data_IF_019860070974
#
_entry.id   IF_019860070974
#
_cell.length_a   1.000
_cell.length_b   1.000
_cell.length_c   1.000
_cell.angle_alpha   90.00
_cell.angle_beta   90.00
_cell.angle_gamma   90.00
#
_symmetry.space_group_name_H-M   'P 1'
#
loop_
_entity.id
_entity.type
_entity.pdbx_description
1 polymer ?
#
# COMPACT_ATOMS: atom_id res chain seq x y z
N UNK A 1 11.57 -25.17 20.99
CA UNK A 1 10.97 -24.22 21.61
C UNK A 1 11.63 -22.28 21.44
N UNK A 2 12.99 -22.76 22.03
CA UNK A 2 13.53 -21.48 21.98
C UNK A 2 13.89 -21.07 20.36
N UNK A 3 14.31 -21.78 19.74
CA UNK A 3 14.74 -21.85 18.20
C UNK A 3 13.46 -21.46 17.50
N UNK A 4 12.51 -22.20 17.46
CA UNK A 4 11.34 -22.40 16.77
C UNK A 4 10.28 -20.73 16.87
N UNK A 5 10.52 -20.11 18.26
CA UNK A 5 9.80 -18.81 18.37
C UNK A 5 10.83 -18.14 17.61
N UNK A 6 11.77 -17.79 17.81
CA UNK A 6 13.59 -17.31 17.33
C UNK A 6 12.88 -17.21 15.37
N UNK A 7 12.46 -18.20 15.28
CA UNK A 7 12.20 -18.14 13.74
C UNK A 7 11.26 -17.73 13.26
N UNK A 8 10.41 -17.80 13.72
CA UNK A 8 8.60 -17.01 13.65
C UNK A 8 9.16 -15.66 13.63
N UNK A 9 9.42 -14.96 14.32
CA UNK A 9 9.86 -14.01 14.96
C UNK A 9 10.71 -13.17 13.58
N UNK A 10 11.71 -14.04 13.32
CA UNK A 10 12.43 -13.33 12.33
C UNK A 10 11.44 -13.02 10.46
N UNK A 11 10.74 -14.56 10.79
CA UNK A 11 9.64 -14.34 9.78
C UNK A 11 8.86 -13.40 9.76
N UNK A 12 7.89 -13.12 10.68
CA UNK A 12 7.29 -11.40 10.83
C UNK A 12 8.61 -10.66 10.44
N UNK A 13 9.05 -10.26 10.91
CA UNK A 13 9.83 -8.84 10.80
C UNK A 13 10.72 -8.59 9.71
N UNK A 14 10.46 -9.74 8.85
CA UNK A 14 11.03 -9.91 7.35
C UNK A 14 9.96 -9.16 6.83
N UNK A 15 8.35 -10.28 6.78
CA UNK A 15 7.36 -9.75 6.39
C UNK A 15 6.95 -8.13 6.44
N UNK A 16 6.88 -7.57 7.93
CA UNK A 16 6.70 -6.53 7.87
C UNK A 16 7.53 -5.65 7.11
N UNK A 17 9.22 -5.47 6.92
CA UNK A 17 9.90 -5.12 6.50
C UNK A 17 9.84 -4.82 4.84
N UNK A 18 8.79 -6.12 4.13
CA UNK A 18 8.89 -6.54 3.07
C UNK A 18 7.34 -5.67 2.88
N UNK A 19 6.50 -5.64 3.28
CA UNK A 19 5.32 -4.74 3.33
C UNK A 19 5.83 -3.17 3.57
N UNK A 20 6.30 -2.58 4.42
CA UNK A 20 6.98 -1.53 4.29
C UNK A 20 7.38 -1.34 3.42
N UNK A 21 8.41 -1.68 2.74
CA UNK A 21 8.91 -1.36 1.54
C UNK A 21 8.03 -0.97 0.53
N UNK A 22 7.03 -2.24 0.24
CA UNK A 22 6.08 -2.27 -0.99
C UNK A 22 5.17 -0.58 -0.16
N UNK A 23 4.78 -0.60 0.56
CA UNK A 23 3.89 0.55 0.72
C UNK A 23 4.05 1.87 0.59
N UNK A 24 5.85 1.95 1.23
CA UNK A 24 6.42 3.10 0.20
C UNK A 24 7.02 3.66 -1.30
N UNK A 25 7.14 2.17 -1.74
CA UNK A 25 7.09 2.27 -2.70
C UNK A 25 5.71 2.35 -3.65
N UNK A 26 4.68 1.87 -3.58
CA UNK A 26 3.16 2.50 -4.11
C UNK A 26 2.65 4.00 -3.59
N UNK A 27 3.38 4.34 -2.43
CA UNK A 27 3.66 5.62 -2.03
C UNK A 27 3.89 6.56 -3.27
N UNK A 28 5.27 6.20 -3.84
CA UNK A 28 6.15 7.08 -4.88
C UNK A 28 5.66 6.44 -6.32
N UNK A 29 4.49 5.37 -6.54
CA UNK A 29 3.77 5.08 -7.52
C UNK A 29 2.20 5.97 -8.31
N UNK A 30 1.91 6.34 -6.41
CA UNK A 30 0.72 6.82 -6.47
C UNK A 30 1.17 8.66 -6.83
N UNK A 31 2.56 9.06 -6.23
CA UNK A 31 2.61 10.45 -6.46
C UNK A 31 3.02 10.52 -7.79
N UNK A 32 3.41 10.03 -8.48
CA UNK A 32 4.02 9.74 -9.75
C UNK A 32 3.08 9.52 -10.66
N UNK A 33 1.86 8.75 -10.67
CA UNK A 33 0.72 9.15 -11.32
C UNK A 33 0.01 10.57 -10.99
N UNK A 34 -0.43 10.99 -9.99
CA UNK A 34 -0.91 12.09 -9.63
C UNK A 34 -0.27 12.85 -10.43
N UNK A 35 1.16 13.26 -10.36
CA UNK A 35 2.25 14.12 -11.03
C UNK A 35 1.82 14.23 -12.29
N UNK A 36 1.62 13.27 -13.06
CA UNK A 36 1.89 12.61 -14.68
C UNK A 36 0.35 13.31 -14.65
N UNK A 37 -0.88 12.87 -14.43
CA UNK A 37 -2.49 12.87 -14.76
C UNK A 37 -2.46 14.48 -14.22
N UNK A 38 -2.24 15.81 -13.58
CA UNK A 38 -1.92 16.62 -13.32
C UNK A 38 -1.33 17.44 -14.54
N UNK A 39 -0.40 17.27 -14.80
CA UNK A 39 0.79 17.60 -16.03
C UNK A 39 -0.30 17.85 -17.68
N UNK A 40 -0.66 16.44 -17.62
CA UNK A 40 -1.50 15.59 -18.97
C UNK A 40 -3.33 17.33 -18.72
N UNK A 41 -3.60 17.39 -17.56
CA UNK A 41 -5.36 18.46 -17.46
C UNK A 41 -4.73 19.48 -17.38
N UNK A 42 -3.58 19.96 -17.37
CA UNK A 42 -3.05 21.33 -18.13
C UNK A 42 -2.73 21.63 -19.63
N UNK A 43 -2.59 20.65 -20.32
CA UNK A 43 -2.11 20.72 -21.92
C UNK A 43 -3.56 20.29 -22.64
N UNK A 44 -4.67 19.67 -22.07
CA UNK A 44 -5.46 19.12 -22.21
C UNK A 44 -6.83 20.49 -22.99
N UNK A 45 -7.19 20.70 -23.70
CA UNK A 45 -8.29 21.52 -24.19
C UNK A 45 -9.41 20.93 -23.51
N UNK A 46 -11.01 22.05 -23.26
CA UNK A 46 -11.88 21.64 -21.86
C UNK A 46 -12.74 20.31 -22.32
N UNK A 47 -12.70 19.52 -23.44
CA UNK A 47 -13.42 18.94 -24.04
C UNK A 47 -11.98 17.45 -24.61
N UNK A 48 -11.13 17.49 -24.77
CA UNK A 48 -10.39 16.58 -25.26
C UNK A 48 -9.69 15.19 -23.82
N UNK A 49 -10.42 15.24 -22.64
CA UNK A 49 -10.46 14.64 -21.38
C UNK A 49 -11.62 14.00 -21.00
N UNK A 50 -12.30 12.58 -20.42
CA UNK A 50 -13.65 12.80 -20.03
C UNK A 50 -13.18 13.19 -18.60
N UNK A 51 -14.02 14.41 -17.80
CA UNK A 51 -13.80 15.03 -16.99
C UNK A 51 -13.83 14.08 -15.99
N UNK A 52 -14.97 13.11 -16.00
CA UNK A 52 -15.53 12.24 -15.10
C UNK A 52 -14.50 10.89 -14.84
N UNK A 53 -14.22 10.73 -16.03
CA UNK A 53 -13.06 9.99 -15.80
C UNK A 53 -11.62 10.18 -15.17
N UNK A 54 -11.16 11.41 -15.90
CA UNK A 54 -10.32 11.67 -15.14
C UNK A 54 -10.17 11.77 -13.07
N UNK A 55 -11.70 12.41 -13.34
CA UNK A 55 -11.58 12.91 -11.42
C UNK A 55 -11.39 11.28 -10.54
N UNK A 56 -12.15 10.18 -11.30
CA UNK A 56 -12.21 8.97 -10.72
C UNK A 56 -10.85 8.19 -10.98
N UNK A 57 -10.08 8.62 -11.64
CA UNK A 57 -8.71 8.45 -11.32
C UNK A 57 -7.95 8.82 -10.23
N UNK A 58 -8.10 10.02 -9.89
CA UNK A 58 -7.27 11.01 -9.32
C UNK A 58 -8.10 10.53 -7.60
N UNK A 59 -9.08 10.26 -7.98
CA UNK A 59 -9.80 10.12 -6.51
C UNK A 59 -9.05 8.56 -6.15
N UNK A 60 -9.18 7.48 -7.01
CA UNK A 60 -8.26 6.35 -6.77
C UNK A 60 -6.78 6.41 -6.20
N UNK A 61 -6.38 7.19 -7.23
CA UNK A 61 -5.23 7.97 -6.43
C UNK A 61 -4.99 8.28 -4.62
N UNK A 62 -5.89 8.91 -4.46
CA UNK A 62 -6.14 9.83 -3.42
C UNK A 62 -6.29 7.95 -1.97
N UNK A 63 -7.26 7.60 -2.69
CA UNK A 63 -7.83 6.67 -2.12
C UNK A 63 -6.38 5.40 -1.80
N UNK A 64 -5.69 4.87 -2.63
CA UNK A 64 -4.36 4.38 -2.22
C UNK A 64 -3.46 5.42 -1.64
N UNK A 65 -3.13 6.65 -1.72
CA UNK A 65 -2.52 7.29 -0.68
C UNK A 65 -2.51 6.84 0.81
N UNK A 66 -4.15 7.75 0.86
CA UNK A 66 -4.57 7.03 2.24
C UNK A 66 -4.69 5.72 2.90
N UNK A 67 -4.67 5.06 1.69
CA UNK A 67 -5.09 3.23 2.40
C UNK A 67 -2.85 2.77 2.32
N UNK A 68 -2.39 3.46 1.72
CA UNK A 68 -0.48 3.13 1.98
C UNK A 68 -0.44 3.82 2.94
N UNK A 69 -0.91 4.94 3.26
CA UNK A 69 -0.32 5.66 5.02
C UNK A 69 -0.88 4.41 6.15
N UNK A 70 -2.21 4.61 6.39
CA UNK A 70 -2.91 3.94 7.20
C UNK A 70 -1.95 2.57 7.45
N UNK A 71 -1.81 1.73 6.07
CA UNK A 71 -0.86 0.64 6.58
C UNK A 71 0.41 0.73 7.16
N UNK A 72 1.32 1.54 6.54
CA UNK A 72 2.47 1.69 6.97
C UNK A 72 2.60 2.27 8.20
N UNK A 73 1.23 3.06 9.23
CA UNK A 73 1.29 2.88 10.10
C UNK A 73 0.80 1.17 11.13
N UNK A 74 0.01 0.86 10.74
CA UNK A 74 -0.44 -0.35 10.91
C UNK A 74 0.67 -1.21 11.69
N UNK A 75 1.63 -1.30 10.20
CA UNK A 75 2.84 -2.09 10.37
C UNK A 75 3.80 -1.45 11.11
N UNK A 76 3.62 -0.48 11.67
CA UNK A 76 4.83 0.44 12.61
C UNK A 76 4.28 -0.12 13.88
N UNK A 77 2.76 -0.76 14.21
CA UNK A 77 2.06 -0.72 15.54
C UNK A 77 2.62 -2.13 15.84
N UNK A 78 2.01 -3.47 14.88
CA UNK A 78 2.62 -4.42 15.16
C UNK A 78 3.80 -4.82 15.19
N UNK A 79 4.70 -4.48 14.50
CA UNK A 79 6.14 -4.09 14.57
C UNK A 79 6.64 -3.88 15.79
N UNK A 80 6.24 -2.95 16.30
CA UNK A 80 6.32 -2.23 17.82
C UNK A 80 5.60 -3.47 18.90
N UNK A 81 4.54 -3.86 18.97
CA UNK A 81 3.87 -5.15 19.80
C UNK A 81 4.84 -6.56 19.88
N UNK A 82 5.21 -6.93 18.54
CA UNK A 82 5.81 -7.78 18.49
C UNK A 82 7.32 -7.49 19.00
N UNK A 83 8.22 -6.77 19.07
CA UNK A 83 9.42 -6.33 19.46
C UNK A 83 9.05 -5.97 21.22
N UNK A 84 8.16 -5.91 21.42
CA UNK A 84 7.73 -5.55 23.20
C UNK A 84 7.47 -6.69 23.70
N UNK A 85 6.48 -7.72 22.45
CA UNK A 85 6.24 -9.41 23.12
C UNK A 85 7.79 -10.42 23.40
N UNK A 86 8.67 -9.89 22.68
CA UNK A 86 10.32 -10.58 22.74
C UNK A 86 10.85 -9.87 23.80
N UNK A 87 10.77 -8.42 24.44
CA UNK A 87 11.51 -8.05 25.40
C UNK A 87 11.01 -8.44 26.90
N UNK A 88 9.68 -8.63 27.15
CA UNK A 88 8.73 -9.00 27.55
C UNK A 88 8.75 -10.94 27.73
N UNK A 89 9.41 -11.56 27.21
CA UNK A 89 8.99 -12.84 27.18
C UNK A 89 8.16 -13.83 26.80
N UNK A 90 7.21 -12.77 25.83
CA UNK A 90 5.84 -13.15 25.31
C UNK A 90 5.75 -12.78 23.82
N UNK A 91 6.39 -13.82 23.33
CA UNK A 91 6.44 -13.61 21.92
C UNK A 91 4.70 -14.26 21.80
N UNK A 92 4.17 -13.12 20.36
CA UNK A 92 2.80 -13.45 20.03
C UNK A 92 2.18 -13.99 20.76
N UNK A 93 1.75 -13.38 21.51
CA UNK A 93 0.41 -13.85 22.15
C UNK A 93 -0.93 -13.87 21.28
N UNK A 94 -1.83 -13.98 21.93
CA UNK A 94 -3.08 -13.85 21.09
C UNK A 94 -3.67 -13.06 20.01
N UNK A 95 -3.66 -11.45 21.57
CA UNK A 95 -3.31 -10.39 20.34
C UNK A 95 -3.44 -10.07 19.03
N UNK A 96 -1.68 -10.15 19.36
CA UNK A 96 -0.50 -9.96 18.45
C UNK A 96 -0.73 -10.21 17.60
N UNK A 97 -0.81 -12.17 17.26
CA UNK A 97 -1.36 -13.24 16.47
C UNK A 97 -2.71 -12.65 15.94
N UNK A 98 -3.78 -12.00 16.34
CA UNK A 98 -4.69 -11.33 15.55
C UNK A 98 -4.86 -10.19 14.82
N UNK A 99 -3.81 -9.38 15.18
CA UNK A 99 -3.24 -8.09 14.38
C UNK A 99 -2.84 -8.47 13.09
N UNK A 100 -1.78 -9.22 13.79
CA UNK A 100 -0.58 -9.92 12.24
C UNK A 100 -1.91 -10.69 11.63
N UNK A 101 -2.89 -11.21 11.63
CA UNK A 101 -3.35 -12.09 11.08
C UNK A 101 -4.44 -10.89 9.91
N UNK A 102 -5.21 -9.80 10.75
CA UNK A 102 -5.44 -8.89 9.92
C UNK A 102 -4.71 -7.76 9.16
N UNK A 103 -3.51 -7.69 9.78
CA UNK A 103 -2.41 -6.96 8.75
C UNK A 103 -2.27 -7.71 7.36
N UNK A 104 -2.17 -8.63 7.74
CA UNK A 104 -2.06 -9.89 6.27
C UNK A 104 -3.18 -9.53 5.03
N UNK A 105 -4.28 -9.78 6.03
CA UNK A 105 -5.40 -9.55 5.11
C UNK A 105 -5.77 -8.29 4.53
N UNK A 106 -5.39 -7.02 5.33
CA UNK A 106 -5.41 -5.84 4.55
C UNK A 106 -4.10 -5.96 3.53
N UNK A 107 -3.15 -6.19 3.96
CA UNK A 107 -1.69 -6.41 2.46
C UNK A 107 -2.30 -7.11 1.75
N UNK A 108 -2.87 -8.32 1.49
CA UNK A 108 -3.32 -8.98 0.55
C UNK A 108 -4.32 -8.28 -0.05
N UNK A 109 -5.21 -7.71 0.33
CA UNK A 109 -6.78 -7.24 -0.34
C UNK A 109 -5.72 -5.68 -1.19
N UNK A 110 -4.87 -4.59 -0.32
CA UNK A 110 -4.09 -3.87 -1.09
C UNK A 110 -3.01 -4.02 -2.28
N UNK A 111 -2.75 -5.27 -2.06
CA UNK A 111 -1.86 -5.65 -3.21
C UNK A 111 -2.63 -5.92 -4.29
N UNK A 112 -3.57 -6.81 -4.80
CA UNK A 112 -4.88 -6.95 -5.31
C UNK A 112 -5.49 -6.23 -5.95
N UNK A 113 -5.74 -4.68 -4.94
CA UNK A 113 -6.77 -3.71 -5.27
C UNK A 113 -5.45 -2.88 -6.17
N UNK A 114 -4.53 -3.10 -5.82
CA UNK A 114 -3.79 -2.12 -6.15
C UNK A 114 -3.14 -2.12 -7.78
N UNK A 115 -2.76 -3.70 -8.20
CA UNK A 115 -2.08 -4.18 -8.75
C UNK A 115 -3.63 -3.58 -9.94
N UNK A 116 -4.94 -4.22 -9.90
CA UNK A 116 -5.66 -3.92 -10.93
C UNK A 116 -5.19 -2.53 -11.10
N UNK A 117 -5.59 -1.59 -10.32
CA UNK A 117 -5.54 -0.13 -10.12
C UNK A 117 -4.09 0.29 -11.52
N UNK A 118 -3.51 -0.38 -11.02
CA UNK A 118 -1.81 -0.03 -12.20
C UNK A 118 -2.01 -0.38 -13.63
N UNK A 119 -2.76 -1.59 -13.50
CA UNK A 119 -2.90 -2.09 -15.04
C UNK A 119 -3.93 -1.18 -15.77
N UNK A 120 -5.67 -0.28 -15.00
CA UNK A 120 -6.12 0.35 -15.30
C UNK A 120 -5.36 1.95 -15.51
N UNK A 121 -5.15 2.10 -14.88
CA UNK A 121 -4.64 3.65 -14.84
C UNK A 121 -3.82 3.62 -16.28
N UNK A 122 -2.40 2.69 -16.26
CA UNK A 122 -1.68 2.69 -17.71
C UNK A 122 -2.64 2.39 -18.95
N UNK A 123 -3.83 1.36 -18.87
CA UNK A 123 -4.26 1.47 -20.26
C UNK A 123 -5.39 2.91 -20.64
N UNK A 124 -5.48 3.90 -19.08
CA UNK A 124 -6.21 4.91 -19.12
C UNK A 124 -5.34 6.24 -19.96
N UNK A 125 -3.82 6.10 -19.46
CA UNK A 125 -2.96 6.88 -20.22
C UNK A 125 -2.58 6.17 -21.42
N UNK A 126 -2.76 5.30 -21.89
CA UNK A 126 -2.19 4.91 -22.97
C UNK A 126 -3.36 5.57 -24.20
N UNK A 127 -4.64 5.45 -23.60
CA UNK A 127 -6.08 5.53 -24.50
C UNK A 127 -5.99 7.50 -24.31
N UNK A 128 -5.60 8.16 -23.53
CA UNK A 128 -5.64 9.51 -23.77
C UNK A 128 -4.39 9.95 -24.66
N UNK A 129 -5.03 10.96 -25.91
CA UNK A 129 -4.71 11.31 -27.00
C UNK A 129 -3.07 12.20 -26.51
N UNK A 130 -2.01 11.41 -26.94
CA UNK A 130 -1.12 11.99 -26.55
C UNK A 130 -0.36 12.73 -28.10
N UNK A 131 -0.89 14.13 -28.09
CA UNK A 131 -0.03 14.60 -29.06
C UNK A 131 -0.58 14.50 -30.55
#
# INVERSE_FOLDING_TARGET
>A
MRTEKQHQLTEVHLLHRIWRNELELSLQEVNFWEDLLGTLGEGLEPGATDADTWRVEIDRLHHFRRLSTRLLSDTQIVDGEVADGVLKGHVLDRDTRLDHQYLRKEMDSFHAEFRAFKTEIRQYMVAQPTF
#
